data_IF_503026079556
#
_entry.id   IF_503026079556
#
_cell.length_a   1.000
_cell.length_b   1.000
_cell.length_c   1.000
_cell.angle_alpha   90.00
_cell.angle_beta   90.00
_cell.angle_gamma   90.00
#
_symmetry.space_group_name_H-M   'P 1'
#
loop_
_entity.id
_entity.type
_entity.pdbx_description
1 polymer ?
#
# COMPACT_ATOMS: atom_id res chain seq x y z
N UNK A 1 -53.78 42.32 -19.54
CA UNK A 1 -53.00 42.05 -18.19
C UNK A 1 -52.04 40.77 -18.40
N UNK A 2 -51.12 40.43 -18.71
CA UNK A 2 -50.10 39.71 -19.34
C UNK A 2 -48.81 39.53 -18.17
N UNK A 3 -48.90 38.67 -17.57
CA UNK A 3 -47.80 38.53 -16.30
C UNK A 3 -47.22 37.50 -17.21
N UNK A 4 -45.65 38.20 -17.05
CA UNK A 4 -44.74 37.04 -17.65
C UNK A 4 -43.87 36.89 -16.72
N UNK A 5 -43.80 35.22 -16.14
CA UNK A 5 -43.08 34.68 -15.77
C UNK A 5 -41.57 34.08 -16.47
N UNK A 6 -40.79 34.51 -15.63
CA UNK A 6 -39.40 34.74 -15.94
C UNK A 6 -38.72 33.45 -15.33
N UNK A 7 -38.42 32.59 -16.04
CA UNK A 7 -38.42 30.70 -15.59
C UNK A 7 -36.41 31.73 -15.49
N UNK A 8 -35.69 31.40 -14.58
CA UNK A 8 -34.27 31.42 -14.22
C UNK A 8 -33.82 30.21 -14.60
N UNK A 9 -33.35 29.20 -15.13
CA UNK A 9 -32.18 28.46 -15.66
C UNK A 9 -31.26 28.74 -14.70
N UNK A 10 -30.82 27.85 -13.76
CA UNK A 10 -29.61 27.67 -12.56
C UNK A 10 -28.94 26.91 -13.42
N UNK A 11 -28.04 27.03 -14.38
CA UNK A 11 -27.03 25.73 -14.85
C UNK A 11 -26.31 25.87 -13.58
N UNK A 12 -26.26 24.37 -13.13
CA UNK A 12 -25.12 23.78 -11.93
C UNK A 12 -23.95 23.32 -12.83
N UNK A 13 -23.07 24.33 -12.80
CA UNK A 13 -21.65 23.84 -13.26
C UNK A 13 -21.28 23.03 -12.47
N UNK A 14 -21.50 21.20 -12.76
CA UNK A 14 -20.43 20.53 -12.26
C UNK A 14 -18.81 20.61 -12.59
N UNK A 15 -18.19 21.13 -11.95
CA UNK A 15 -16.69 21.20 -11.72
C UNK A 15 -16.22 19.47 -11.65
N UNK A 16 -16.06 18.86 -12.62
CA UNK A 16 -15.59 17.44 -11.85
C UNK A 16 -13.98 18.03 -11.74
N UNK A 17 -13.32 18.32 -10.58
CA UNK A 17 -12.22 18.53 -9.98
C UNK A 17 -11.73 17.09 -10.43
N UNK A 18 -10.78 17.31 -11.31
CA UNK A 18 -9.70 16.13 -12.02
C UNK A 18 -8.84 16.25 -10.74
N UNK A 19 -8.78 15.47 -9.50
CA UNK A 19 -7.88 14.51 -8.53
C UNK A 19 -6.77 14.00 -9.24
N UNK A 20 -5.55 15.06 -9.98
CA UNK A 20 -4.75 14.35 -10.31
C UNK A 20 -3.96 13.39 -9.09
N UNK A 21 -3.84 12.06 -9.53
CA UNK A 21 -3.15 11.56 -8.79
C UNK A 21 -1.77 11.82 -7.98
N UNK A 22 -1.53 12.22 -7.20
CA UNK A 22 -0.29 13.05 -6.70
C UNK A 22 0.89 11.82 -6.81
N UNK A 23 1.70 12.38 -7.32
CA UNK A 23 2.77 11.02 -7.59
C UNK A 23 3.64 11.11 -6.46
N UNK A 24 3.07 10.17 -5.65
CA UNK A 24 3.48 9.54 -4.44
C UNK A 24 4.94 9.46 -4.23
N UNK A 25 6.02 10.32 -4.19
CA UNK A 25 7.12 10.27 -4.50
C UNK A 25 7.49 11.33 -2.90
N UNK A 26 7.51 9.87 -2.07
CA UNK A 26 7.79 9.99 -0.21
C UNK A 26 7.01 9.11 0.55
N UNK A 27 7.68 8.84 1.45
CA UNK A 27 7.14 7.97 2.68
C UNK A 27 5.69 7.41 2.88
N UNK A 28 4.91 6.87 2.73
CA UNK A 28 3.45 6.36 3.35
C UNK A 28 3.16 7.63 4.40
N UNK A 29 1.65 7.88 4.40
CA UNK A 29 1.47 8.54 5.98
C UNK A 29 1.50 7.89 7.21
N UNK A 30 2.06 8.59 7.99
CA UNK A 30 2.59 8.01 9.46
C UNK A 30 1.34 7.79 10.25
N UNK A 31 1.21 6.34 10.56
CA UNK A 31 0.64 5.57 11.31
C UNK A 31 0.85 5.57 12.87
N UNK A 32 2.25 6.06 12.97
CA UNK A 32 2.35 5.38 14.23
C UNK A 32 3.32 4.21 14.46
N UNK A 33 4.09 4.41 15.48
CA UNK A 33 5.04 2.96 15.36
C UNK A 33 4.42 2.22 16.16
N UNK A 34 4.35 1.06 16.15
CA UNK A 34 4.06 -0.34 16.08
C UNK A 34 2.28 -0.56 15.36
N UNK A 35 1.90 0.50 14.33
CA UNK A 35 0.88 0.59 13.94
C UNK A 35 0.76 -0.06 12.59
N UNK A 36 -0.39 -0.71 11.90
CA UNK A 36 -0.34 -1.28 10.57
C UNK A 36 -0.30 -0.04 9.81
N UNK A 37 0.75 -0.08 8.75
CA UNK A 37 1.27 0.77 7.95
C UNK A 37 0.71 0.39 6.40
N UNK A 38 0.83 -0.99 5.98
CA UNK A 38 0.34 -1.65 4.75
C UNK A 38 0.14 -3.14 4.83
N UNK A 39 -0.79 -3.26 3.67
CA UNK A 39 -0.76 -5.18 3.37
C UNK A 39 -0.51 -5.25 2.03
N UNK A 40 -0.45 -6.55 1.84
CA UNK A 40 -0.48 -6.68 0.30
C UNK A 40 -1.23 -8.46 0.06
N UNK A 41 -2.07 -8.71 -0.87
CA UNK A 41 -2.60 -9.16 -0.90
C UNK A 41 -2.12 -9.88 -2.55
N UNK A 42 -1.82 -11.47 -2.38
CA UNK A 42 -1.90 -11.99 -3.71
C UNK A 42 -2.65 -13.21 -4.64
N UNK A 43 -2.72 -12.62 -5.60
CA UNK A 43 -4.14 -13.15 -6.46
C UNK A 43 -3.24 -13.48 -7.87
N UNK A 44 -4.18 -14.90 -8.12
CA UNK A 44 -3.49 -15.49 -9.80
C UNK A 44 -4.43 -14.62 -10.99
N UNK A 45 -5.20 -13.71 -10.09
CA UNK A 45 -5.89 -12.85 -11.30
C UNK A 45 -6.21 -11.51 -10.98
N UNK A 46 -5.51 -10.71 -11.70
CA UNK A 46 -5.88 -9.31 -11.08
C UNK A 46 -7.02 -8.27 -11.18
N UNK A 47 -7.51 -8.65 -12.70
CA UNK A 47 -8.92 -8.17 -12.59
C UNK A 47 -10.12 -8.90 -12.17
N UNK A 48 -9.90 -10.11 -12.01
CA UNK A 48 -10.77 -11.08 -11.03
C UNK A 48 -10.83 -10.18 -9.91
N UNK A 49 -9.79 -10.37 -9.32
CA UNK A 49 -9.84 -9.82 -7.85
C UNK A 49 -9.86 -8.06 -7.60
N UNK A 50 -9.18 -7.44 -8.63
CA UNK A 50 -10.03 -5.85 -8.60
C UNK A 50 -11.37 -5.63 -8.30
N UNK A 51 -12.27 -6.65 -9.55
CA UNK A 51 -13.73 -6.51 -9.26
C UNK A 51 -14.33 -6.88 -8.14
N UNK A 52 -13.80 -8.33 -7.79
CA UNK A 52 -14.30 -8.70 -6.41
C UNK A 52 -14.26 -7.59 -5.17
N UNK A 53 -12.90 -6.87 -4.94
CA UNK A 53 -12.79 -6.14 -4.04
C UNK A 53 -13.37 -4.69 -4.08
N UNK A 54 -13.36 -4.12 -5.57
CA UNK A 54 -14.17 -3.17 -5.93
C UNK A 54 -15.99 -3.60 -5.32
N UNK A 55 -16.19 -4.83 -5.68
CA UNK A 55 -17.55 -4.63 -5.55
C UNK A 55 -17.93 -4.87 -3.80
N UNK A 56 -16.82 -5.47 -3.03
CA UNK A 56 -17.41 -6.09 -1.81
C UNK A 56 -16.38 -4.76 -0.54
N UNK A 57 -15.76 -3.66 -1.38
CA UNK A 57 -15.43 -2.75 -0.02
C UNK A 57 -15.50 -1.55 -0.78
N UNK A 58 -15.64 -1.29 -1.93
CA UNK A 58 -15.74 0.03 -2.56
C UNK A 58 -13.99 0.28 -2.89
N UNK A 59 -13.11 -0.99 -2.84
CA UNK A 59 -11.87 -0.10 -3.33
C UNK A 59 -11.53 -0.12 -4.33
N UNK A 60 -10.68 0.90 -4.65
CA UNK A 60 -9.88 1.49 -6.09
C UNK A 60 -8.82 0.89 -6.18
N UNK A 61 -8.17 1.09 -7.56
CA UNK A 61 -7.14 0.14 -7.80
C UNK A 61 -6.11 1.05 -8.66
N UNK A 62 -4.82 1.66 -8.53
CA UNK A 62 -4.12 2.40 -9.79
C UNK A 62 -2.86 1.17 -9.64
N UNK A 63 -2.62 1.65 -11.59
CA UNK A 63 -1.93 0.50 -11.18
C UNK A 63 -0.16 1.36 -11.13
N UNK A 64 0.62 0.27 -10.78
CA UNK A 64 1.95 0.65 -10.53
C UNK A 64 2.51 0.56 -11.83
N UNK A 65 3.36 1.47 -12.05
CA UNK A 65 3.91 2.34 -13.21
C UNK A 65 5.33 1.10 -13.35
N UNK A 66 5.16 0.69 -14.50
CA UNK A 66 6.26 -0.62 -14.77
C UNK A 66 5.97 -1.84 -14.24
N UNK A 67 4.75 -2.13 -13.90
CA UNK A 67 4.03 -3.42 -13.02
C UNK A 67 2.61 -3.61 -13.14
N UNK A 68 2.24 -2.55 -14.67
CA UNK A 68 0.89 -2.63 -14.39
C UNK A 68 0.26 -4.17 -14.93
N UNK A 69 0.30 -4.42 -15.28
CA UNK A 69 0.14 -6.40 -15.55
C UNK A 69 0.42 -7.07 -13.71
N UNK A 70 1.23 -6.90 -13.30
CA UNK A 70 1.63 -7.44 -11.81
C UNK A 70 1.58 -6.75 -10.54
N UNK A 71 1.09 -5.71 -10.90
CA UNK A 71 0.79 -5.33 -9.37
C UNK A 71 -0.36 -3.67 -9.67
N UNK A 72 -0.57 -3.42 -8.54
CA UNK A 72 -1.88 -2.69 -8.23
C UNK A 72 -1.94 -2.07 -6.81
N UNK A 73 -1.80 -0.58 -6.72
CA UNK A 73 -2.52 0.27 -5.07
C UNK A 73 -3.57 -0.17 -5.06
N UNK A 74 -3.90 -0.38 -4.24
CA UNK A 74 -5.42 -0.40 -3.21
C UNK A 74 -5.39 0.96 -2.57
N UNK A 75 -6.26 1.51 -3.14
CA UNK A 75 -6.83 3.00 -2.46
C UNK A 75 -8.52 2.79 -1.96
N UNK A 76 -8.45 3.54 -1.47
CA UNK A 76 -9.09 3.79 -0.01
C UNK A 76 -9.90 5.49 0.33
N UNK A 77 -10.78 5.98 -0.41
CA UNK A 77 -10.85 7.72 -0.28
C UNK A 77 -9.59 8.47 -0.05
N UNK A 78 -9.09 8.03 -1.81
CA UNK A 78 -8.00 9.05 -2.31
C UNK A 78 -6.67 8.45 -1.66
N UNK A 79 -6.67 7.63 -0.82
CA UNK A 79 -5.20 7.08 -0.19
C UNK A 79 -4.56 5.66 -0.04
N UNK A 80 -3.27 5.53 -0.57
CA UNK A 80 -3.49 3.81 -1.02
C UNK A 80 -3.10 3.51 0.48
N UNK A 81 -3.87 1.96 0.47
CA UNK A 81 -3.54 1.60 1.99
C UNK A 81 -2.87 -0.09 2.10
N UNK A 82 -3.01 -0.44 0.90
CA UNK A 82 -2.17 -1.47 0.41
C UNK A 82 -1.70 -2.10 -1.05
N UNK A 83 -1.51 -3.33 -1.38
CA UNK A 83 -1.39 -3.89 -3.19
C UNK A 83 -1.80 -4.86 -2.84
N UNK A 84 -2.09 -5.23 -3.91
CA UNK A 84 -2.65 -6.23 -5.10
C UNK A 84 -1.61 -6.54 -5.78
N UNK A 85 -1.09 -8.47 -5.33
CA UNK A 85 0.04 -8.66 -6.45
C UNK A 85 -0.22 -9.91 -7.06
N UNK A 86 0.05 -9.82 -8.22
CA UNK A 86 -0.18 -10.76 -8.91
C UNK A 86 0.92 -12.36 -8.80
N UNK A 87 0.78 -13.70 -8.21
CA UNK A 87 1.61 -14.46 -8.04
C UNK A 87 1.96 -15.16 -9.24
N UNK A 88 3.55 -15.51 -9.16
CA UNK A 88 3.96 -16.07 -10.49
C UNK A 88 3.93 -17.48 -9.87
N UNK A 89 3.18 -18.40 -10.22
CA UNK A 89 2.78 -20.33 -9.83
C UNK A 89 1.70 -20.08 -8.84
N UNK A 90 2.42 -21.06 -7.90
CA UNK A 90 1.34 -21.01 -6.38
C UNK A 90 1.53 -19.86 -5.35
N UNK A 91 0.67 -19.50 -4.83
CA UNK A 91 0.51 -18.58 -3.38
C UNK A 91 1.44 -19.28 -2.20
N UNK A 92 2.40 -18.78 -1.60
CA UNK A 92 3.51 -18.93 -1.22
C UNK A 92 2.79 -18.44 0.42
N UNK A 93 3.74 -18.96 1.53
CA UNK A 93 3.46 -18.42 2.80
C UNK A 93 3.45 -17.19 2.72
N UNK A 94 3.88 -16.42 2.24
CA UNK A 94 5.04 -14.90 2.03
C UNK A 94 3.57 -14.12 1.55
N UNK A 95 2.70 -14.82 0.73
CA UNK A 95 1.64 -13.92 -0.30
C UNK A 95 0.45 -13.72 1.15
N UNK A 96 0.67 -12.15 1.49
CA UNK A 96 -0.43 -11.72 1.88
C UNK A 96 0.19 -11.53 3.31
N UNK A 97 1.40 -10.59 3.02
CA UNK A 97 1.69 -9.97 4.57
C UNK A 97 1.03 -8.31 5.33
N UNK A 98 1.12 -8.43 6.22
CA UNK A 98 0.65 -7.11 6.97
C UNK A 98 2.31 -6.82 7.48
N UNK A 99 2.28 -5.44 7.10
CA UNK A 99 3.29 -4.06 7.66
C UNK A 99 3.41 -3.53 8.54
N UNK A 100 3.91 -3.51 9.88
CA UNK A 100 3.98 -2.66 10.91
C UNK A 100 5.10 -1.33 10.61
N UNK A 101 4.82 -0.63 10.91
CA UNK A 101 5.18 1.03 10.98
C UNK A 101 6.56 0.44 12.38
N UNK A 102 7.37 1.05 11.82
CA UNK A 102 8.71 0.82 12.59
C UNK A 102 9.21 2.14 12.81
N UNK A 103 9.89 2.80 13.84
CA UNK A 103 10.79 3.78 13.97
C UNK A 103 12.13 3.89 13.18
N UNK A 104 12.63 2.77 13.91
CA UNK A 104 14.42 2.31 13.83
C UNK A 104 14.08 0.81 13.04
N UNK A 105 14.14 0.56 11.71
CA UNK A 105 14.16 -1.34 11.24
C UNK A 105 15.15 -1.72 11.15
N UNK A 106 16.50 -1.41 11.25
CA UNK A 106 17.69 -1.84 11.53
C UNK A 106 17.79 -2.78 13.06
N UNK A 107 17.46 -1.45 14.51
CA UNK A 107 17.36 -2.11 15.53
C UNK A 107 16.47 -3.24 15.69
N UNK A 108 14.89 -2.74 14.83
CA UNK A 108 13.72 -3.66 15.16
C UNK A 108 14.32 -5.29 14.48
N UNK A 109 14.63 -5.23 13.00
CA UNK A 109 15.52 -6.86 12.83
C UNK A 109 16.48 -7.20 13.56
N UNK A 110 17.24 -6.55 14.28
CA UNK A 110 18.45 -7.49 15.22
C UNK A 110 17.40 -7.66 16.22
N UNK A 111 16.16 -7.01 17.00
CA UNK A 111 15.58 -7.31 18.08
C UNK A 111 14.55 -8.59 18.02
N UNK A 112 14.38 -8.64 16.11
CA UNK A 112 13.90 -9.28 16.09
C UNK A 112 14.37 -10.67 16.09
N UNK A 113 15.85 -11.07 15.60
CA UNK A 113 16.64 -11.84 15.76
C UNK A 113 16.72 -12.36 17.31
N UNK A 114 17.13 -11.72 18.58
CA UNK A 114 17.34 -11.88 19.61
C UNK A 114 15.83 -12.32 20.44
N UNK A 115 15.04 -12.24 20.12
CA UNK A 115 13.46 -13.07 20.41
C UNK A 115 13.20 -14.12 19.61
N UNK A 116 14.07 -14.91 18.43
CA UNK A 116 14.03 -16.06 17.97
C UNK A 116 13.79 -15.96 16.78
N UNK A 117 13.32 -14.73 16.18
CA UNK A 117 12.82 -14.21 14.80
C UNK A 117 13.72 -14.59 13.48
N UNK A 118 13.73 -14.59 12.52
CA UNK A 118 14.28 -14.92 11.43
C UNK A 118 14.06 -14.07 10.16
N UNK A 119 15.18 -13.12 9.87
CA UNK A 119 15.05 -12.36 9.21
C UNK A 119 14.99 -12.90 7.47
N UNK A 120 14.13 -12.80 6.49
CA UNK A 120 13.99 -13.16 5.25
C UNK A 120 14.98 -12.91 4.03
N UNK A 121 15.76 -13.55 3.63
CA UNK A 121 16.56 -13.10 2.54
C UNK A 121 16.70 -12.30 1.88
N UNK A 122 17.34 -11.57 1.62
CA UNK A 122 17.15 -9.99 0.49
C UNK A 122 16.29 -8.74 2.03
N UNK A 123 16.18 -9.24 2.81
CA UNK A 123 15.49 -8.25 3.55
C UNK A 123 16.48 -7.71 4.59
N UNK A 124 16.55 -6.48 5.04
CA UNK A 124 16.05 -5.69 5.06
C UNK A 124 16.57 -4.64 3.62
N UNK A 125 15.56 -3.70 3.17
CA UNK A 125 16.65 -2.73 1.93
C UNK A 125 15.09 -1.46 1.90
N UNK A 126 15.88 -0.20 1.38
CA UNK A 126 15.19 0.70 0.86
C UNK A 126 14.49 0.17 -0.15
N UNK A 127 13.50 1.17 0.16
CA UNK A 127 12.63 1.61 -1.06
C UNK A 127 12.88 2.72 -2.04
N UNK A 128 12.93 2.91 -3.66
CA UNK A 128 12.54 3.31 -4.49
C UNK A 128 12.11 4.86 -3.96
N UNK A 129 12.48 5.82 -4.68
CA UNK A 129 11.93 7.25 -4.26
C UNK A 129 11.92 7.98 -3.07
N UNK A 130 13.04 7.30 -1.92
CA UNK A 130 12.53 7.58 -0.76
C UNK A 130 11.47 7.43 0.23
N UNK A 131 10.87 6.85 -0.06
CA UNK A 131 9.96 5.77 0.49
C UNK A 131 9.93 5.27 1.62
N UNK A 132 11.05 5.36 1.95
CA UNK A 132 11.68 4.48 3.59
C UNK A 132 11.99 2.93 2.98
N UNK A 133 12.10 2.20 3.87
CA UNK A 133 12.39 1.07 3.98
C UNK A 133 11.30 -0.03 4.63
N UNK A 134 11.67 -1.48 4.49
CA UNK A 134 10.96 -2.63 4.84
C UNK A 134 11.82 -3.74 4.78
N UNK A 135 11.56 -4.69 6.08
CA UNK A 135 11.77 -5.65 6.50
C UNK A 135 10.66 -6.69 6.27
N UNK A 136 11.26 -8.18 6.54
CA UNK A 136 10.17 -9.38 6.49
C UNK A 136 10.85 -10.22 7.01
N UNK A 137 10.46 -10.45 8.64
CA UNK A 137 10.96 -11.56 9.77
C UNK A 137 9.62 -12.97 9.88
N UNK A 138 10.25 -13.61 10.17
CA UNK A 138 9.29 -15.07 10.38
C UNK A 138 9.50 -15.16 11.76
N UNK A 139 8.46 -15.15 12.73
CA UNK A 139 8.36 -15.11 13.97
C UNK A 139 8.65 -16.94 14.42
N UNK A 140 9.05 -16.92 15.90
CA UNK A 140 9.27 -18.30 16.15
C UNK A 140 8.78 -19.67 15.80
N UNK A 141 7.54 -19.62 15.37
CA UNK A 141 6.32 -20.01 15.38
C UNK A 141 6.04 -20.33 13.52
N UNK A 142 6.72 -19.42 12.83
CA UNK A 142 6.47 -19.68 11.22
C UNK A 142 5.95 -18.99 10.37
N UNK A 143 5.42 -17.44 11.63
CA UNK A 143 4.50 -16.98 10.50
C UNK A 143 4.96 -15.80 10.05
N UNK A 144 5.14 -15.25 9.00
CA UNK A 144 5.77 -14.52 8.86
C UNK A 144 4.95 -12.95 8.29
N UNK A 145 6.07 -11.32 9.63
CA UNK A 145 5.09 -10.07 9.09
C UNK A 145 6.07 -9.27 8.53
N UNK A 146 5.67 -8.24 7.84
CA UNK A 146 6.14 -6.97 7.32
C UNK A 146 6.71 -6.07 8.23
N UNK A 147 7.89 -5.36 8.14
CA UNK A 147 8.08 -4.17 9.03
C UNK A 147 8.43 -3.09 7.75
N UNK A 148 7.94 -1.86 8.23
CA UNK A 148 7.94 -0.73 7.18
C UNK A 148 8.47 0.47 8.37
N UNK A 149 9.63 1.26 7.57
CA UNK A 149 10.23 2.42 8.21
C UNK A 149 10.19 3.08 7.31
N UNK A 150 9.71 4.57 7.56
CA UNK A 150 9.37 5.97 6.74
C UNK A 150 10.93 6.45 6.56
N UNK A 151 11.96 5.75 7.30
CA UNK A 151 13.29 6.43 6.66
C UNK A 151 14.34 5.16 6.25
N UNK A 152 14.86 5.20 5.68
CA UNK A 152 16.12 5.22 4.73
C UNK A 152 16.70 3.73 6.03
N UNK A 153 17.71 3.12 5.52
CA UNK A 153 18.33 2.13 6.46
C UNK A 153 19.89 2.77 6.42
N UNK A 154 20.42 3.34 7.63
CA UNK A 154 22.00 3.49 7.97
C UNK A 154 22.40 2.99 6.93
N UNK A 155 23.15 4.01 6.48
CA UNK A 155 24.71 4.09 5.37
C UNK A 155 25.53 2.96 6.03
N UNK A 156 25.74 1.87 5.73
CA UNK A 156 26.86 0.98 6.21
C UNK A 156 28.60 1.64 5.70
N UNK A 157 29.24 2.52 6.32
CA UNK A 157 30.41 2.72 6.41
C UNK A 157 31.58 1.60 5.74
#
# INVERSE_FOLDING_TARGET
MRTRFFSACLAFVLTAGISAAADDKGPKPDVGDGHVAWFDITTTDLNQSKAFYTGLFGWEFTSVKGYENLAAEIVLGGRPIGSLRKAEGKISPYDGVVYIQVKDLAGTCAKAKELGGTIVPGFPFDLEDGRGAIGLVVDPAGHPIGMYSRTALPKTK
#
